data_IF_325454456895
#
_entry.id   IF_325454456895
#
_cell.length_a   1.000
_cell.length_b   1.000
_cell.length_c   1.000
_cell.angle_alpha   90.00
_cell.angle_beta   90.00
_cell.angle_gamma   90.00
#
_symmetry.space_group_name_H-M   'P 1'
#
loop_
_entity.id
_entity.type
_entity.pdbx_description
1 polymer ?
#
# COMPACT_ATOMS: atom_id res chain seq x y z
N UNK A 1 -12.92 9.67 -14.18
CA UNK A 1 -13.20 7.81 -14.52
C UNK A 1 -14.09 7.28 -14.19
N UNK A 2 -15.33 6.29 -14.59
CA UNK A 2 -15.91 5.43 -14.07
C UNK A 2 -14.90 4.24 -13.31
N UNK A 3 -15.46 3.90 -11.87
CA UNK A 3 -15.12 2.71 -11.19
C UNK A 3 -15.18 1.78 -11.86
N UNK A 4 -15.86 1.25 -13.14
CA UNK A 4 -15.77 -0.04 -14.04
C UNK A 4 -14.24 -0.39 -14.63
N UNK A 5 -13.72 0.85 -14.52
CA UNK A 5 -11.86 0.70 -15.41
C UNK A 5 -11.19 -0.01 -14.45
N UNK A 6 -11.45 0.04 -12.81
CA UNK A 6 -10.59 -0.76 -12.36
C UNK A 6 -11.21 -2.32 -11.95
N UNK A 7 -12.16 -2.40 -12.68
CA UNK A 7 -13.30 -3.94 -12.58
C UNK A 7 -11.98 -5.01 -13.21
N UNK A 8 -12.37 -5.98 -12.12
CA UNK A 8 -11.23 -7.34 -12.20
C UNK A 8 -11.96 -8.50 -12.23
N UNK A 9 -11.89 -9.49 -12.47
CA UNK A 9 -12.57 -10.67 -12.23
C UNK A 9 -12.28 -11.46 -10.52
N UNK A 10 -13.20 -10.91 -9.96
CA UNK A 10 -12.86 -11.84 -8.45
C UNK A 10 -13.45 -12.76 -8.13
N UNK A 11 -13.71 -13.43 -9.00
CA UNK A 11 -14.43 -15.10 -9.03
C UNK A 11 -12.99 -15.72 -9.67
N UNK A 12 -12.02 -15.17 -10.22
CA UNK A 12 -11.14 -16.09 -11.05
C UNK A 12 -10.50 -16.44 -9.56
N UNK A 13 -9.64 -17.98 -9.58
CA UNK A 13 -8.90 -18.76 -8.50
C UNK A 13 -8.00 -17.98 -8.49
N UNK A 14 -7.39 -17.72 -7.32
CA UNK A 14 -6.64 -17.35 -6.58
C UNK A 14 -4.82 -17.69 -6.95
N UNK A 15 -5.37 -19.62 -7.36
CA UNK A 15 -4.03 -20.31 -7.52
C UNK A 15 -2.89 -20.28 -6.92
N UNK A 16 -3.29 -20.47 -5.36
CA UNK A 16 -2.16 -19.93 -4.21
C UNK A 16 -1.78 -21.00 -4.63
N UNK A 17 0.29 -20.62 -4.57
CA UNK A 17 0.86 -21.81 -4.53
C UNK A 17 2.35 -22.00 -2.93
N UNK A 18 2.36 -22.59 -2.33
CA UNK A 18 3.38 -22.45 -1.17
C UNK A 18 4.44 -22.45 -1.88
N UNK A 19 5.66 -21.71 -1.10
CA UNK A 19 6.82 -21.38 -1.84
C UNK A 19 7.69 -22.36 -0.14
N UNK A 20 7.37 -21.89 1.10
CA UNK A 20 7.97 -22.57 2.37
C UNK A 20 6.92 -22.20 3.01
N UNK A 21 7.32 -22.36 4.55
CA UNK A 21 6.36 -21.81 5.65
C UNK A 21 7.43 -22.05 7.07
N UNK A 22 7.37 -21.27 7.89
CA UNK A 22 8.18 -21.48 9.38
C UNK A 22 7.32 -20.96 10.46
N UNK A 23 7.40 -21.45 11.41
CA UNK A 23 6.84 -21.11 12.85
C UNK A 23 7.88 -20.93 13.69
N UNK A 24 7.15 -20.01 14.52
CA UNK A 24 8.19 -19.71 15.35
C UNK A 24 7.46 -18.74 17.07
N UNK A 25 7.57 -18.90 18.01
CA UNK A 25 7.15 -17.70 19.34
C UNK A 25 5.36 -17.82 18.66
N UNK A 26 4.41 -18.65 18.73
CA UNK A 26 2.76 -18.61 18.33
C UNK A 26 2.42 -18.18 17.07
N UNK A 27 3.70 -17.75 16.33
CA UNK A 27 3.76 -17.02 14.59
C UNK A 27 3.91 -17.85 13.57
N UNK A 28 3.04 -18.01 12.69
CA UNK A 28 3.69 -18.40 11.26
C UNK A 28 3.92 -17.73 9.93
N UNK A 29 4.72 -17.79 9.67
CA UNK A 29 5.36 -17.26 8.88
C UNK A 29 5.03 -17.65 7.11
N UNK A 30 3.98 -17.60 6.45
CA UNK A 30 4.15 -18.48 5.02
C UNK A 30 4.92 -17.20 4.29
N UNK A 31 5.97 -18.04 2.86
CA UNK A 31 5.86 -17.75 1.96
C UNK A 31 5.29 -18.62 0.74
N UNK A 32 4.36 -17.68 -0.59
CA UNK A 32 3.79 -18.25 -1.68
C UNK A 32 3.30 -17.61 -2.48
N UNK A 33 3.13 -17.69 -3.55
CA UNK A 33 3.12 -17.10 -4.70
C UNK A 33 1.23 -17.31 -5.08
N UNK A 34 0.71 -16.06 -5.74
CA UNK A 34 -0.77 -16.21 -5.98
C UNK A 34 -0.70 -15.64 -7.59
N UNK A 35 -2.18 -16.01 -7.88
CA UNK A 35 -2.21 -15.29 -9.46
C UNK A 35 -3.08 -13.79 -8.90
N UNK A 36 -2.44 -12.62 -9.60
CA UNK A 36 -2.98 -11.44 -9.30
C UNK A 36 -3.41 -11.22 -10.75
N UNK A 37 -3.68 -9.91 -10.67
CA UNK A 37 -4.71 -10.23 -12.02
C UNK A 37 -3.56 -10.04 -13.19
N UNK A 38 -3.95 -9.75 -14.21
CA UNK A 38 -3.40 -9.70 -16.07
C UNK A 38 -2.82 -10.71 -16.15
N UNK A 39 -2.80 -12.47 -15.78
CA UNK A 39 -2.25 -13.35 -15.75
C UNK A 39 -0.79 -13.57 -14.97
N UNK A 40 -0.53 -12.24 -14.57
CA UNK A 40 0.63 -12.20 -13.48
C UNK A 40 0.39 -12.89 -12.14
N UNK A 41 1.69 -13.88 -11.60
CA UNK A 41 1.77 -14.17 -10.86
C UNK A 41 2.78 -13.31 -9.85
N UNK A 42 2.14 -13.16 -8.19
CA UNK A 42 3.10 -12.16 -7.18
C UNK A 42 3.38 -13.28 -6.11
N UNK A 43 4.76 -12.90 -5.58
CA UNK A 43 4.93 -13.31 -4.23
C UNK A 43 4.56 -12.93 -3.22
N UNK A 44 4.02 -13.16 -1.84
CA UNK A 44 3.72 -12.59 -1.28
C UNK A 44 4.11 -13.42 0.34
N UNK A 45 4.07 -12.77 1.45
CA UNK A 45 4.34 -13.28 2.74
C UNK A 45 3.26 -13.27 3.53
N UNK A 46 2.74 -14.22 4.11
CA UNK A 46 1.70 -14.31 5.45
C UNK A 46 2.31 -14.56 6.64
N UNK A 47 2.06 -13.13 7.61
CA UNK A 47 2.14 -13.76 9.21
C UNK A 47 0.66 -14.53 9.60
N UNK A 48 0.74 -14.86 10.50
CA UNK A 48 -0.66 -15.61 10.53
C UNK A 48 -0.18 -15.75 12.62
N UNK A 49 -1.18 -15.60 13.06
CA UNK A 49 -0.91 -15.67 14.57
C UNK A 49 -1.63 -17.02 14.99
N UNK A 50 -0.69 -17.99 16.19
CA UNK A 50 -1.61 -19.25 16.19
C UNK A 50 -3.21 -18.98 17.26
N UNK A 51 -3.67 -19.73 16.55
CA UNK A 51 -5.12 -20.16 17.03
C UNK A 51 -6.41 -20.27 16.04
N UNK A 52 -7.99 -19.32 16.31
CA UNK A 52 -8.77 -19.98 15.28
C UNK A 52 -9.33 -18.34 14.70
N UNK A 53 -9.05 -17.31 15.56
CA UNK A 53 -9.14 -16.09 15.07
C UNK A 53 -10.64 -15.82 15.47
N UNK A 54 -11.19 -15.11 15.37
CA UNK A 54 -10.81 -13.86 13.73
C UNK A 54 -9.97 -13.09 14.44
N UNK A 55 -8.94 -12.97 13.40
CA UNK A 55 -7.39 -12.34 13.37
C UNK A 55 -8.25 -10.68 12.71
N UNK A 56 -7.63 -9.63 13.24
CA UNK A 56 -7.65 -8.02 12.62
C UNK A 56 -6.66 -8.77 11.37
N UNK A 57 -6.65 -8.06 10.33
CA UNK A 57 -6.07 -8.25 9.09
C UNK A 57 -5.07 -6.90 8.70
N UNK A 58 -4.05 -7.02 8.09
CA UNK A 58 -2.80 -5.58 7.48
C UNK A 58 -2.46 -6.13 6.53
N UNK A 59 -2.96 -5.09 5.05
CA UNK A 59 -2.02 -5.29 3.67
C UNK A 59 -1.14 -4.57 4.27
N UNK A 60 0.44 -4.82 3.63
CA UNK A 60 1.08 -3.78 3.94
C UNK A 60 2.22 -3.59 2.09
N UNK A 61 2.24 -2.59 1.79
CA UNK A 61 2.43 -2.15 0.51
C UNK A 61 3.83 -1.20 0.61
N UNK A 62 4.79 -1.58 0.32
CA UNK A 62 6.38 -1.40 0.19
C UNK A 62 6.84 0.08 -0.64
N UNK A 63 7.26 1.01 -0.54
CA UNK A 63 8.30 1.53 -1.33
C UNK A 63 9.14 1.16 -2.34
N UNK A 64 9.31 1.93 -3.01
CA UNK A 64 10.23 1.68 -4.38
C UNK A 64 11.97 2.08 -3.80
N UNK A 65 12.21 1.40 -3.73
CA UNK A 65 14.17 1.56 -3.35
C UNK A 65 14.56 0.62 -4.12
N UNK A 66 15.20 0.99 -5.37
CA UNK A 66 16.28 0.39 -6.49
C UNK A 66 17.28 -0.19 -5.81
N UNK A 67 18.03 0.77 -4.63
CA UNK A 67 18.71 0.18 -3.97
C UNK A 67 19.11 -0.51 -3.22
N UNK A 68 18.20 -1.18 -2.49
CA UNK A 68 17.98 -2.33 -1.92
C UNK A 68 17.29 -3.47 -2.86
N UNK A 69 18.22 -5.10 -2.80
CA UNK A 69 18.21 -6.24 -3.15
C UNK A 69 17.19 -6.86 -4.15
N UNK A 70 16.03 -6.06 -3.32
CA UNK A 70 14.36 -6.92 -3.47
C UNK A 70 13.52 -5.52 -3.79
N UNK A 71 14.22 -4.33 -4.28
CA UNK A 71 13.27 -2.85 -4.22
C UNK A 71 12.45 -3.06 -2.97
N UNK A 72 13.17 -3.23 -1.91
CA UNK A 72 12.37 -3.04 -0.35
C UNK A 72 10.84 -4.03 -0.02
N UNK A 73 10.92 -4.84 -0.74
CA UNK A 73 9.73 -5.93 -0.84
C UNK A 73 9.64 -6.49 0.83
N UNK A 74 10.62 -6.40 1.20
CA UNK A 74 11.16 -6.81 2.63
C UNK A 74 10.59 -5.59 3.83
N UNK A 75 10.66 -4.50 3.24
CA UNK A 75 10.57 -3.37 3.91
C UNK A 75 9.27 -3.72 5.24
N UNK A 76 8.24 -4.03 5.66
CA UNK A 76 7.48 -4.63 6.92
C UNK A 76 7.68 -5.62 7.59
N UNK A 77 8.69 -6.64 7.10
CA UNK A 77 8.59 -7.97 7.82
C UNK A 77 8.54 -7.93 9.24
N UNK A 78 9.89 -7.00 10.19
CA UNK A 78 9.53 -7.08 11.52
C UNK A 78 8.79 -6.52 12.20
N UNK A 79 7.98 -5.32 11.07
CA UNK A 79 6.46 -4.81 11.92
C UNK A 79 5.15 -5.85 12.27
N UNK A 80 5.39 -6.43 10.81
CA UNK A 80 4.11 -7.70 10.50
C UNK A 80 4.29 -8.67 11.47
N UNK A 81 5.80 -9.18 11.75
CA UNK A 81 5.66 -10.24 12.73
C UNK A 81 5.42 -9.63 14.67
N UNK A 82 5.84 -8.60 14.68
CA UNK A 82 5.40 -7.15 15.89
C UNK A 82 3.92 -7.34 15.80
N UNK A 83 3.46 -7.23 14.58
CA UNK A 83 1.49 -7.29 14.50
C UNK A 83 0.90 -8.48 15.23
N UNK A 84 1.56 -9.42 14.03
CA UNK A 84 1.50 -10.76 14.63
C UNK A 84 1.19 -11.30 16.22
N UNK A 85 2.89 -10.62 16.97
CA UNK A 85 2.83 -10.88 17.85
C UNK A 85 1.27 -10.69 19.12
N UNK A 86 0.39 -9.58 18.13
CA UNK A 86 -0.46 -8.99 18.91
C UNK A 86 -1.94 -9.47 18.49
N UNK A 87 -1.80 -10.45 17.65
CA UNK A 87 -3.15 -11.40 17.37
C UNK A 87 -3.76 -10.14 15.89
N UNK A 88 -3.01 -9.68 15.39
CA UNK A 88 -3.25 -9.38 13.77
C UNK A 88 -2.51 -10.54 12.79
N UNK A 89 -3.08 -10.70 11.64
CA UNK A 89 -2.70 -11.08 10.65
C UNK A 89 -1.98 -9.96 9.34
N UNK A 90 -1.13 -10.24 8.78
CA UNK A 90 -0.35 -9.12 7.75
C UNK A 90 0.03 -9.79 6.26
N UNK A 91 -0.53 -9.43 5.41
CA UNK A 91 0.11 -9.91 4.27
C UNK A 91 0.97 -8.82 3.56
N UNK A 92 2.05 -9.22 3.53
CA UNK A 92 3.21 -8.08 2.70
C UNK A 92 3.09 -8.68 1.05
N UNK A 93 3.04 -7.80 -0.12
CA UNK A 93 2.83 -8.14 -1.05
C UNK A 93 4.16 -7.29 -2.22
N UNK A 94 4.57 -8.64 -3.02
CA UNK A 94 5.58 -7.78 -4.44
C UNK A 94 4.60 -7.65 -5.40
N UNK A 95 4.84 -5.95 -5.83
CA UNK A 95 4.62 -5.25 -6.56
C UNK A 95 4.97 -5.13 -7.80
N UNK A 96 4.63 -4.30 -8.99
CA UNK A 96 5.34 -3.93 -10.63
C UNK A 96 6.87 -3.37 -9.98
N UNK A 97 7.10 -2.63 -8.45
CA UNK A 97 7.84 -1.56 -8.33
C UNK A 97 8.94 -2.43 -7.55
N UNK A 98 8.26 -4.00 -7.03
CA UNK A 98 9.79 -4.99 -6.69
C UNK A 98 10.64 -5.18 -7.52
N UNK A 99 10.77 -4.93 -9.22
CA UNK A 99 11.30 -5.13 -10.01
C UNK A 99 12.30 -3.86 -9.89
N UNK A 100 13.68 -3.86 -9.07
CA UNK A 100 14.36 -2.48 -9.12
C UNK A 100 14.77 -1.85 -10.60
N UNK A 101 14.03 -2.24 -11.60
CA UNK A 101 14.50 -1.89 -12.82
C UNK A 101 13.07 -0.90 -12.98
N UNK A 102 11.74 -1.28 -12.57
CA UNK A 102 10.41 -0.94 -13.02
C UNK A 102 10.50 0.42 -13.38
N UNK A 103 10.84 1.36 -12.61
CA UNK A 103 11.00 2.65 -12.54
C UNK A 103 11.82 3.22 -14.14
N UNK A 104 12.56 2.63 -14.78
CA UNK A 104 13.44 2.82 -15.84
C UNK A 104 12.71 2.26 -17.19
N UNK A 105 12.15 1.24 -16.85
CA UNK A 105 11.51 0.41 -18.00
C UNK A 105 10.00 0.69 -18.00
N UNK A 106 9.78 1.24 -17.96
CA UNK A 106 8.36 2.47 -17.70
C UNK A 106 8.18 3.15 -18.83
N UNK A 107 6.79 3.87 -19.71
CA UNK A 107 7.05 4.51 -20.26
C UNK A 107 5.79 5.27 -19.94
N UNK A 108 5.61 6.92 -20.47
CA UNK A 108 4.49 7.57 -20.15
C UNK A 108 3.09 7.06 -21.07
N UNK A 109 3.33 6.31 -22.06
CA UNK A 109 1.80 6.40 -23.17
C UNK A 109 1.58 4.76 -22.61
N UNK A 110 1.71 4.03 -21.24
CA UNK A 110 1.25 2.96 -20.41
C UNK A 110 1.51 3.74 -19.37
N UNK A 111 1.53 4.41 -18.48
CA UNK A 111 1.69 4.74 -16.91
C UNK A 111 0.13 4.83 -16.78
N UNK A 112 -0.82 5.29 -17.01
CA UNK A 112 -2.15 5.14 -17.06
C UNK A 112 -3.16 3.88 -16.91
N UNK A 113 -2.58 3.06 -17.77
CA UNK A 113 -3.03 1.45 -18.14
C UNK A 113 -2.24 1.23 -16.69
N UNK A 114 -1.35 1.51 -16.69
CA UNK A 114 -0.11 0.24 -15.80
C UNK A 114 -0.93 0.40 -14.53
N UNK A 115 -1.05 1.69 -14.13
CA UNK A 115 -1.57 2.42 -12.85
C UNK A 115 -2.95 1.71 -12.58
N UNK A 116 -3.73 1.44 -13.88
CA UNK A 116 -4.90 0.52 -13.22
C UNK A 116 -4.89 -0.87 -13.02
N UNK A 117 -3.68 -1.25 -13.97
CA UNK A 117 -3.65 -2.98 -13.26
C UNK A 117 -3.22 -2.97 -12.00
N UNK A 118 -2.16 -2.36 -11.39
CA UNK A 118 -1.78 -1.99 -10.27
C UNK A 118 -3.09 -2.26 -9.27
N UNK A 119 -3.72 -0.91 -9.62
CA UNK A 119 -4.90 -0.72 -8.17
C UNK A 119 -6.05 -2.24 -8.34
N UNK A 120 -5.87 -2.70 -9.69
CA UNK A 120 -6.61 -4.17 -9.76
C UNK A 120 -5.55 -4.87 -9.18
N UNK A 121 -4.18 -5.26 -9.06
CA UNK A 121 -3.61 -6.41 -8.47
C UNK A 121 -3.61 -6.06 -6.84
N UNK A 122 -3.79 -5.05 -6.20
CA UNK A 122 -4.23 -4.59 -4.82
C UNK A 122 -5.09 -5.31 -4.47
N UNK A 123 -6.05 -4.90 -4.99
CA UNK A 123 -7.79 -5.22 -4.84
C UNK A 123 -7.59 -6.79 -4.79
N UNK A 124 -6.83 -7.79 -5.86
CA UNK A 124 -6.47 -9.02 -5.87
C UNK A 124 -5.48 -9.57 -4.32
N UNK A 125 -4.54 -8.62 -4.08
CA UNK A 125 -3.90 -8.96 -3.02
C UNK A 125 -5.17 -8.54 -1.48
N UNK A 126 -6.12 -7.83 -1.54
CA UNK A 126 -6.79 -8.18 -0.67
C UNK A 126 -7.94 -9.26 -0.90
N UNK A 127 -8.41 -9.54 -1.87
CA UNK A 127 -8.89 -11.36 -1.65
C UNK A 127 -8.08 -12.36 -1.26
N UNK A 128 -6.62 -12.49 -1.77
CA UNK A 128 -5.83 -13.63 -1.00
C UNK A 128 -5.67 -13.00 0.68
N UNK A 129 -5.89 -11.74 0.98
CA UNK A 129 -6.01 -11.86 2.43
C UNK A 129 -6.82 -11.87 3.16
N UNK A 130 -8.25 -11.40 3.07
CA UNK A 130 -9.53 -12.25 3.09
C UNK A 130 -9.87 -13.62 2.98
N UNK A 131 -9.35 -14.10 1.88
CA UNK A 131 -9.39 -15.50 2.04
C UNK A 131 -8.61 -16.60 2.94
N UNK A 132 -7.75 -15.35 4.23
CA UNK A 132 -6.65 -16.46 4.26
C UNK A 132 -8.00 -17.34 5.74
N UNK A 133 -7.54 -18.22 6.56
CA UNK A 133 -8.46 -18.91 7.52
C UNK A 133 -8.16 -18.13 8.63
N UNK A 134 -9.37 -17.65 9.07
CA UNK A 134 -9.46 -16.69 10.18
C UNK A 134 -9.40 -14.94 9.87
N UNK A 135 -9.57 -14.62 9.27
CA UNK A 135 -9.41 -13.48 8.56
C UNK A 135 -10.47 -12.31 8.89
N UNK A 136 -10.29 -11.65 10.01
CA UNK A 136 -11.72 -10.54 10.24
C UNK A 136 -11.81 -10.05 8.81
N UNK A 137 -12.49 -9.56 8.07
CA UNK A 137 -12.89 -8.37 6.94
C UNK A 137 -13.10 -6.98 7.29
N UNK A 138 -13.88 -6.88 8.60
CA UNK A 138 -14.26 -5.42 9.64
C UNK A 138 -13.25 -4.95 10.37
N UNK A 139 -11.97 -5.32 10.63
CA UNK A 139 -10.93 -5.06 11.15
C UNK A 139 -10.25 -5.19 10.24
N UNK A 140 -9.49 -3.94 9.06
CA UNK A 140 -8.67 -4.06 8.09
C UNK A 140 -7.85 -3.28 7.88
N UNK A 141 -6.80 -2.65 8.11
CA UNK A 141 -5.68 -1.95 8.11
C UNK A 141 -4.79 -1.52 6.95
N UNK A 142 -5.04 -0.84 5.62
CA UNK A 142 -4.49 -0.52 4.74
C UNK A 142 -2.89 -0.03 5.31
N UNK A 143 -1.44 -0.49 4.73
CA UNK A 143 -0.34 0.59 5.13
C UNK A 143 0.48 0.06 4.03
N UNK A 144 0.86 1.45 3.69
CA UNK A 144 1.02 1.93 2.39
C UNK A 144 2.41 3.11 2.46
N UNK A 145 3.86 3.06 1.89
CA UNK A 145 4.85 3.71 1.87
C UNK A 145 5.20 4.32 0.10
N UNK A 146 5.16 5.37 0.33
CA UNK A 146 5.02 6.17 -1.35
C UNK A 146 4.61 5.35 -2.47
N UNK A 147 5.09 4.80 -3.60
CA UNK A 147 3.45 4.22 -4.50
C UNK A 147 3.05 3.52 -3.76
N UNK A 148 3.04 2.82 -2.42
CA UNK A 148 2.48 1.84 -1.69
C UNK A 148 1.03 2.85 -1.42
N UNK A 149 1.46 4.29 -0.68
CA UNK A 149 0.57 5.06 -0.25
C UNK A 149 -0.25 5.72 -1.29
N UNK A 150 0.42 5.77 -2.61
CA UNK A 150 -0.32 6.60 -3.62
C UNK A 150 -1.64 5.78 -4.08
N UNK A 151 -0.98 4.15 -4.72
CA UNK A 151 -1.90 3.16 -4.71
C UNK A 151 -2.86 3.12 -3.45
N UNK A 152 -2.77 2.91 -2.65
CA UNK A 152 -3.93 2.75 -1.67
C UNK A 152 -4.87 3.55 -1.70
N UNK A 153 -4.26 4.74 -1.79
CA UNK A 153 -5.49 5.88 -2.30
C UNK A 153 -6.43 5.77 -3.05
N UNK A 154 -5.58 5.12 -4.53
CA UNK A 154 -6.72 4.86 -5.52
C UNK A 154 -7.76 3.75 -5.49
N UNK A 155 -6.59 2.74 -5.05
CA UNK A 155 -7.49 1.50 -4.64
C UNK A 155 -8.76 1.75 -3.66
N UNK A 156 -8.66 2.36 -2.74
CA UNK A 156 -9.37 2.38 -1.28
C UNK A 156 -10.39 2.94 -1.90
N UNK A 157 -10.54 4.24 -2.47
CA UNK A 157 -11.18 5.65 -3.28
C UNK A 157 -12.52 4.63 -4.27
N UNK A 158 -11.73 3.00 -4.70
CA UNK A 158 -13.12 2.78 -5.87
C UNK A 158 -13.17 1.00 -5.06
N UNK A 159 -12.51 0.60 -3.67
CA UNK A 159 -12.84 -0.44 -2.70
C UNK A 159 -12.71 -0.10 -1.22
N UNK A 160 -13.80 0.07 -0.50
CA UNK A 160 -13.85 0.60 0.45
C UNK A 160 -13.32 -0.64 1.64
N UNK A 161 -12.70 -1.87 0.99
CA UNK A 161 -12.81 -2.77 2.21
C UNK A 161 -12.23 -2.99 3.69
N UNK A 162 -10.40 -1.78 3.16
CA UNK A 162 -9.65 -1.47 4.04
C UNK A 162 -10.55 -0.32 5.58
N UNK A 163 -10.78 -0.80 6.72
CA UNK A 163 -11.10 -0.26 8.13
C UNK A 163 -10.45 1.40 8.39
N UNK A 164 -9.25 0.91 8.04
CA UNK A 164 -8.19 2.30 8.42
C UNK A 164 -6.76 2.40 7.07
N UNK A 165 -6.33 3.64 7.41
CA UNK A 165 -5.18 3.55 5.95
C UNK A 165 -3.92 4.33 7.10
N UNK A 166 -2.59 3.74 7.25
CA UNK A 166 -1.41 4.28 7.17
C UNK A 166 -0.98 5.10 6.20
N UNK A 167 -0.56 5.50 5.27
CA UNK A 167 0.13 6.46 4.08
C UNK A 167 0.89 7.08 4.67
N UNK A 168 2.14 6.48 4.01
CA UNK A 168 3.94 7.03 4.64
C UNK A 168 4.66 7.50 3.14
N UNK A 169 4.85 9.39 3.34
CA UNK A 169 5.90 9.57 2.66
C UNK A 169 5.08 9.66 1.05
N UNK A 170 3.64 9.70 0.57
CA UNK A 170 2.89 9.42 -0.86
C UNK A 170 3.03 10.79 -0.75
N UNK A 171 3.13 10.94 -2.31
CA UNK A 171 2.74 12.34 -3.04
C UNK A 171 1.98 12.36 -3.50
N UNK A 172 1.03 13.73 -3.24
CA UNK A 172 0.00 13.90 -4.18
C UNK A 172 -0.65 13.60 -5.70
N UNK A 173 0.06 13.85 -6.16
CA UNK A 173 -0.29 13.11 -7.66
C UNK A 173 0.94 12.34 -8.20
N UNK A 174 0.67 11.16 -9.13
CA UNK A 174 1.65 10.78 -9.84
C UNK A 174 2.34 11.57 -11.13
N UNK A 175 2.30 12.61 -11.60
CA UNK A 175 3.10 12.97 -12.53
C UNK A 175 4.43 14.30 -11.42
N UNK A 176 4.30 13.80 -10.21
CA UNK A 176 5.45 13.96 -9.28
C UNK A 176 6.44 13.18 -9.05
N UNK A 177 6.18 12.09 -9.64
CA UNK A 177 7.63 11.03 -9.84
C UNK A 177 7.42 10.98 -10.95
N UNK A 178 6.73 10.24 -12.07
CA UNK A 178 6.52 9.71 -13.02
C UNK A 178 7.26 10.91 -14.49
N UNK A 179 7.12 12.21 -13.81
CA UNK A 179 7.91 12.96 -14.80
C UNK A 179 9.59 13.51 -14.30
N UNK A 180 9.85 12.30 -13.36
CA UNK A 180 11.41 12.51 -13.54
C UNK A 180 12.15 11.60 -14.25
N UNK A 181 11.36 10.31 -15.06
CA UNK A 181 11.85 9.93 -15.79
C UNK A 181 10.72 8.83 -16.56
N UNK A 182 11.21 8.73 -18.21
CA UNK A 182 11.91 9.54 -18.47
C UNK A 182 11.16 10.97 -18.93
N UNK A 183 12.13 11.94 -19.28
CA UNK A 183 12.03 13.68 -18.89
C UNK A 183 10.97 13.49 -20.38
N UNK A 184 9.82 14.74 -20.27
CA UNK A 184 9.22 15.18 -21.22
C UNK A 184 8.90 16.17 -21.29
N UNK A 185 8.71 17.28 -21.96
CA UNK A 185 9.02 18.58 -22.35
C UNK A 185 7.68 19.32 -22.95
N UNK A 186 7.32 20.12 -22.89
CA UNK A 186 6.25 21.21 -23.53
C UNK A 186 5.00 20.56 -23.63
N UNK A 187 4.34 20.39 -24.64
CA UNK A 187 3.19 20.19 -24.14
C UNK A 187 2.52 18.47 -23.86
N UNK A 188 3.48 17.47 -24.42
CA UNK A 188 3.61 16.48 -23.87
C UNK A 188 3.51 15.93 -22.04
N UNK A 189 4.44 17.36 -21.70
CA UNK A 189 3.83 16.88 -20.12
C UNK A 189 2.81 17.32 -19.66
N UNK A 190 2.02 18.57 -20.01
CA UNK A 190 0.86 19.41 -20.00
C UNK A 190 -0.45 17.93 -20.48
N UNK A 191 -0.01 17.06 -21.38
CA UNK A 191 -1.08 16.03 -21.95
C UNK A 191 -0.79 14.94 -20.93
N UNK A 192 0.27 14.72 -20.32
CA UNK A 192 0.61 13.54 -19.49
C UNK A 192 -0.18 14.22 -17.79
N UNK A 193 0.43 14.84 -17.66
CA UNK A 193 -0.46 15.59 -16.49
C UNK A 193 -2.21 15.63 -16.29
N UNK A 194 -2.69 15.88 -17.38
CA UNK A 194 -4.23 15.43 -17.78
C UNK A 194 -4.74 14.48 -17.73
N UNK A 195 -3.94 13.24 -18.51
CA UNK A 195 -4.09 12.06 -18.17
C UNK A 195 -3.98 11.33 -16.92
N UNK A 196 -3.00 11.67 -16.33
CA UNK A 196 -2.70 10.97 -14.88
C UNK A 196 -3.81 11.68 -14.08
N UNK A 197 -4.17 13.07 -14.22
CA UNK A 197 -4.86 13.50 -13.42
C UNK A 197 -6.25 12.87 -12.71
N UNK A 198 -7.04 12.37 -13.47
CA UNK A 198 -7.95 10.69 -13.01
C UNK A 198 -7.97 10.05 -12.15
N UNK A 199 -6.34 10.03 -11.83
CA UNK A 199 -5.68 8.78 -10.57
C UNK A 199 -5.10 9.58 -9.72
N UNK A 200 -4.92 10.78 -10.08
CA UNK A 200 -4.27 10.98 -8.95
C UNK A 200 -4.83 11.40 -7.53
N UNK A 201 -3.65 10.73 -6.27
CA UNK A 201 -4.33 10.79 -5.05
C UNK A 201 -5.11 12.16 -4.48
N UNK A 202 -4.11 12.78 -4.74
CA UNK A 202 -5.01 14.34 -4.14
C UNK A 202 -6.97 14.39 -4.22
N UNK A 203 -6.95 14.04 -5.70
CA UNK A 203 -8.57 14.01 -5.74
C UNK A 203 -9.11 12.99 -5.52
N UNK A 204 -8.93 12.01 -5.00
CA UNK A 204 -9.59 10.83 -4.08
C UNK A 204 -9.55 10.57 -2.95
N UNK A 205 -8.82 10.97 -2.24
CA UNK A 205 -8.34 10.50 -0.85
C UNK A 205 -9.60 10.65 -0.07
N UNK A 206 -10.48 12.02 -0.03
CA UNK A 206 -11.44 12.37 0.30
C UNK A 206 -12.57 10.74 0.30
N UNK A 207 -12.40 10.13 -0.96
CA UNK A 207 -13.35 8.72 -0.70
C UNK A 207 -13.24 7.24 -0.20
N UNK A 208 -12.02 7.97 0.87
CA UNK A 208 -11.87 6.91 1.88
C UNK A 208 -12.51 7.03 3.01
N UNK A 209 -13.04 7.79 3.42
CA UNK A 209 -13.87 8.37 4.28
C UNK A 209 -15.36 7.21 4.37
N UNK A 210 -15.77 7.02 5.32
CA UNK A 210 -14.88 7.55 7.30
C UNK A 210 -14.29 6.92 7.25
N UNK A 211 -13.39 6.21 6.78
CA UNK A 211 -12.07 5.22 6.92
C UNK A 211 -11.07 6.25 7.73
N UNK A 212 -10.71 6.00 9.32
CA UNK A 212 -9.62 6.60 9.56
C UNK A 212 -8.20 6.97 8.81
N UNK A 213 -7.36 7.80 8.75
CA UNK A 213 -6.19 8.48 7.55
C UNK A 213 -5.11 8.87 8.78
N UNK A 214 -4.26 7.70 9.07
CA UNK A 214 -2.84 8.33 9.85
C UNK A 214 -1.68 9.01 8.32
N UNK A 215 -1.41 9.86 8.12
CA UNK A 215 -0.10 10.34 7.11
C UNK A 215 0.63 10.83 7.65
N UNK A 216 1.98 10.04 7.39
CA UNK A 216 3.30 9.78 8.12
C UNK A 216 4.22 10.55 6.74
N UNK A 217 5.22 11.77 7.55
CA UNK A 217 6.32 12.69 6.49
C UNK A 217 7.05 12.79 7.22
N UNK A 218 8.45 13.09 6.82
CA UNK A 218 9.72 13.09 6.79
C UNK A 218 9.77 14.64 6.58
N UNK A 219 10.17 15.78 7.38
CA UNK A 219 10.49 17.09 7.06
C UNK A 219 11.83 17.39 6.38
N UNK A 220 12.99 15.96 6.66
CA UNK A 220 13.88 16.52 5.28
C UNK A 220 13.65 15.45 4.33
N UNK A 221 12.73 14.96 3.69
CA UNK A 221 12.02 14.35 2.56
C UNK A 221 12.14 15.36 1.29
N UNK A 222 13.09 14.72 0.17
CA UNK A 222 13.63 15.04 -0.77
C UNK A 222 12.80 15.17 -1.75
N UNK A 223 11.66 14.24 -1.39
CA UNK A 223 10.69 13.75 -3.12
C UNK A 223 9.69 14.48 -2.81
N UNK A 224 9.06 14.54 -1.37
CA UNK A 224 8.03 14.97 -0.79
C UNK A 224 8.06 16.02 0.49
N UNK A 225 7.54 16.99 -0.19
CA UNK A 225 8.19 18.96 0.11
C UNK A 225 6.87 19.10 0.98
N UNK A 226 7.49 19.34 2.45
CA UNK A 226 6.01 20.05 3.00
C UNK A 226 4.72 20.79 2.69
N UNK A 227 4.84 21.18 1.48
CA UNK A 227 3.56 22.01 1.30
C UNK A 227 2.65 20.94 0.15
N UNK A 228 3.56 19.63 -0.30
CA UNK A 228 2.87 18.99 -1.01
C UNK A 228 2.03 17.63 -0.52
N UNK A 229 2.77 17.61 1.27
CA UNK A 229 2.25 16.79 1.66
C UNK A 229 1.00 17.45 2.46
N UNK A 230 1.09 18.60 2.93
CA UNK A 230 -0.43 19.81 3.65
C UNK A 230 -1.37 19.38 2.90
N UNK A 231 -0.51 19.66 1.40
CA UNK A 231 -2.30 19.51 0.19
C UNK A 231 -2.41 18.36 0.18
N UNK A 232 -2.24 17.46 0.04
CA UNK A 232 -2.77 16.02 0.32
C UNK A 232 -3.06 15.66 1.73
N UNK A 233 -2.88 16.15 2.51
CA UNK A 233 -3.52 16.06 4.03
C UNK A 233 -4.77 16.87 3.86
N UNK A 234 -4.56 18.15 3.54
CA UNK A 234 -5.66 19.05 3.37
C UNK A 234 -7.11 18.36 2.42
N UNK A 235 -6.97 18.05 1.45
CA UNK A 235 -7.60 16.79 0.59
C UNK A 235 -8.56 15.84 1.01
N UNK A 236 -8.01 15.01 1.96
CA UNK A 236 -8.84 13.94 2.58
C UNK A 236 -10.04 14.62 3.80
N UNK A 237 -11.12 13.84 3.88
CA UNK A 237 -12.11 14.43 4.36
C UNK A 237 -11.76 13.44 6.17
N UNK A 238 -12.28 14.04 6.91
CA UNK A 238 -12.23 13.42 8.53
C UNK A 238 -12.96 11.94 8.43
N UNK A 239 -12.33 10.78 9.13
CA UNK A 239 -11.15 11.35 10.64
C UNK A 239 -9.35 10.97 9.74
N UNK A 240 -8.90 12.14 9.90
CA UNK A 240 -7.36 11.89 9.79
C UNK A 240 -6.56 12.54 10.75
N UNK A 241 -5.42 12.04 10.46
CA UNK A 241 -4.01 12.79 11.52
C UNK A 241 -2.80 12.65 10.33
N UNK A 242 -2.30 13.87 11.09
CA UNK A 242 -1.01 13.74 10.44
C UNK A 242 0.23 13.79 11.34
N UNK A 243 1.24 13.43 11.27
CA UNK A 243 2.38 12.95 11.74
C UNK A 243 3.68 13.62 11.44
N UNK A 244 4.65 14.23 11.52
CA UNK A 244 6.11 14.72 10.99
C UNK A 244 6.85 13.92 11.57
N UNK A 245 8.04 14.20 11.24
CA UNK A 245 9.14 13.51 11.51
C UNK A 245 10.66 13.76 11.50
N UNK A 246 11.81 14.13 12.12
CA UNK A 246 12.49 14.97 11.47
C UNK A 246 13.66 13.92 10.81
N UNK A 247 13.52 13.18 9.63
CA UNK A 247 13.66 12.06 8.60
C UNK A 247 13.53 12.60 7.17
N UNK A 248 14.14 11.53 6.55
CA UNK A 248 13.81 11.39 5.31
C UNK A 248 12.87 10.45 4.63
N UNK A 249 12.55 10.42 3.76
CA UNK A 249 11.70 9.33 2.69
C UNK A 249 11.34 8.03 3.36
N UNK A 250 12.45 7.26 4.22
CA UNK A 250 12.14 6.34 4.53
C UNK A 250 11.71 6.40 5.83
N UNK A 251 12.02 7.13 6.17
CA UNK A 251 11.21 7.87 8.16
C UNK A 251 12.01 7.32 8.83
N UNK A 252 11.56 7.34 10.48
CA UNK A 252 11.92 7.19 11.33
C UNK A 252 11.31 5.56 12.22
N UNK A 253 11.98 5.25 13.51
CA UNK A 253 11.44 3.75 14.07
C UNK A 253 10.57 4.73 14.99
N UNK A 254 10.67 5.84 15.14
CA UNK A 254 9.80 6.84 15.88
C UNK A 254 7.79 6.87 14.70
N UNK A 255 8.60 6.93 13.62
CA UNK A 255 7.17 6.70 12.67
C UNK A 255 6.71 5.73 12.67
N UNK A 256 7.54 4.32 12.84
CA UNK A 256 6.87 3.03 13.29
C UNK A 256 5.75 2.75 14.05
N UNK A 257 6.89 2.84 15.50
CA UNK A 257 6.13 3.37 16.88
C UNK A 257 4.70 4.08 16.82
N UNK A 258 4.45 4.58 15.98
CA UNK A 258 3.70 6.03 15.96
C UNK A 258 2.34 5.36 15.31
N UNK A 259 3.03 4.45 14.37
CA UNK A 259 1.85 3.59 13.30
C UNK A 259 1.37 2.11 13.95
N UNK A 260 2.25 1.83 14.62
CA UNK A 260 2.12 0.57 15.78
C UNK A 260 1.01 0.44 16.10
N UNK A 261 1.48 1.85 17.15
CA UNK A 261 0.27 2.44 18.19
C UNK A 261 -1.14 2.65 17.67
N UNK A 262 -1.21 3.63 16.40
CA UNK A 262 -2.45 3.85 15.83
C UNK A 262 -3.16 2.78 15.45
N UNK A 263 -2.61 1.79 14.46
CA UNK A 263 -3.41 0.37 14.11
C UNK A 263 -3.54 -0.19 14.91
N UNK A 264 -2.98 -0.35 16.14
CA UNK A 264 -3.57 -1.15 17.17
C UNK A 264 -4.65 -0.52 17.85
N UNK A 265 -4.94 0.56 18.22
CA UNK A 265 -6.10 1.53 18.49
C UNK A 265 -7.41 1.15 17.73
N UNK A 266 -7.14 1.52 15.96
CA UNK A 266 -8.26 0.86 14.95
C UNK A 266 -8.75 -0.07 14.47
N UNK A 267 -7.39 -1.11 15.21
CA UNK A 267 -8.05 -2.51 14.92
C UNK A 267 -8.67 -2.98 16.34
N UNK A 268 -8.66 -2.42 17.13
CA UNK A 268 -8.96 -2.86 18.72
C UNK A 268 -8.10 -4.28 19.20
N UNK A 269 -6.61 -4.16 18.86
CA UNK A 269 -5.86 -4.97 19.13
C UNK A 269 -5.67 -5.13 20.78
N UNK A 270 -5.94 -6.23 21.35
CA UNK A 270 -5.01 -5.63 23.15
C UNK A 270 -4.15 -6.05 23.13
N UNK A 271 -3.45 -4.81 24.13
CA UNK A 271 -1.80 -5.35 23.90
C UNK A 271 -1.97 -6.46 25.16
N UNK A 272 -0.98 -7.34 24.93
CA UNK A 272 -1.26 -8.72 25.88
C UNK A 272 -0.74 -8.49 27.42
#
# INVERSE_FOLDING_TARGET
MSEAAFDYDGSAPLDVRPVGSRSADGITLSELTYAASFERRRAAYVFQPEGDGPFPVILYVHWYEPSAPDSNRTQFLDEARGMAARGAMSLLIETAWSDREWFLKRTQANDFRVSIEIVAELRRAMDLLLDQPGADPDRFAYVGHDFGAMYGVVMGSVDPRPTCYALMAGTPRFPDWFLYYPPIKGNQREAFRREMAELDPIDRVSGLSPAPILFQFGRDDPHVPVERAEAFFAAADEPKEIAWYESGHGLSEEAARTRVAWIERNLNLHSP
#
